data_IF_864492703139
#
_entry.id   IF_864492703139
#
_cell.length_a   1.000
_cell.length_b   1.000
_cell.length_c   1.000
_cell.angle_alpha   90.00
_cell.angle_beta   90.00
_cell.angle_gamma   90.00
#
_symmetry.space_group_name_H-M   'P 1'
#
loop_
_entity.id
_entity.type
_entity.pdbx_description
1 polymer ?
#
# COMPACT_ATOMS: atom_id res chain seq x y z
N UNK A 1 14.01 0.66 -19.35
CA UNK A 1 14.14 -0.58 -18.79
C UNK A 1 13.71 0.08 -17.21
N UNK A 2 12.80 -0.60 -16.62
CA UNK A 2 11.88 -0.73 -15.41
C UNK A 2 13.15 -1.64 -14.43
N UNK A 3 13.34 -1.45 -13.68
CA UNK A 3 14.34 -1.79 -12.94
C UNK A 3 13.24 -2.74 -11.71
N UNK A 4 13.31 -4.03 -12.12
CA UNK A 4 11.98 -5.21 -11.49
C UNK A 4 12.56 -5.89 -10.33
N UNK A 5 13.66 -4.91 -9.28
CA UNK A 5 14.34 -5.64 -8.21
C UNK A 5 13.44 -4.43 -6.78
N UNK A 6 12.34 -4.43 -7.12
CA UNK A 6 11.62 -3.84 -5.96
C UNK A 6 10.77 -4.95 -5.21
N UNK A 7 11.49 -5.61 -4.26
CA UNK A 7 11.04 -6.08 -3.36
C UNK A 7 9.81 -5.77 -2.33
N UNK A 8 8.38 -6.70 -3.26
CA UNK A 8 7.12 -6.85 -3.11
C UNK A 8 7.25 -7.38 -1.83
N UNK A 9 6.95 -6.71 -0.59
CA UNK A 9 6.80 -7.23 0.61
C UNK A 9 5.10 -7.99 0.71
N UNK A 10 4.78 -9.38 0.66
CA UNK A 10 3.32 -9.71 1.16
C UNK A 10 2.53 -8.98 2.38
N UNK A 11 1.10 -8.53 1.89
CA UNK A 11 0.04 -8.19 2.37
C UNK A 11 -0.51 -9.34 3.27
N UNK A 12 0.18 -9.17 4.85
CA UNK A 12 -0.67 -10.13 5.66
C UNK A 12 -1.17 -7.97 6.52
N UNK A 13 -2.26 -8.38 6.64
CA UNK A 13 -3.45 -7.12 6.63
C UNK A 13 -2.42 -5.82 6.82
N UNK A 14 -1.90 -5.23 5.70
CA UNK A 14 -1.25 -3.91 6.18
C UNK A 14 -1.55 -2.92 6.74
N UNK A 15 -3.07 -2.92 6.95
CA UNK A 15 -3.66 -2.12 7.48
C UNK A 15 -3.63 -1.99 9.36
N UNK A 16 -3.43 -2.89 9.56
CA UNK A 16 -3.28 -3.33 11.10
C UNK A 16 -2.72 -1.71 11.78
N UNK A 17 -1.57 -1.69 11.21
CA UNK A 17 -0.83 -0.17 11.49
C UNK A 17 -1.12 0.78 10.76
N UNK A 18 -1.44 1.84 11.89
CA UNK A 18 -2.17 3.12 10.91
C UNK A 18 -1.16 4.21 11.18
N UNK A 19 -0.06 3.96 11.65
CA UNK A 19 1.37 5.12 11.87
C UNK A 19 2.91 4.24 11.50
N UNK A 20 3.70 4.62 11.21
CA UNK A 20 5.10 4.68 10.42
C UNK A 20 6.00 4.89 11.52
N UNK A 21 7.06 5.07 11.67
CA UNK A 21 8.22 5.38 11.95
C UNK A 21 9.01 6.49 10.75
N UNK A 22 9.91 7.37 11.13
CA UNK A 22 10.63 8.34 10.56
C UNK A 22 11.11 7.80 9.55
N UNK A 23 11.83 6.71 9.20
CA UNK A 23 12.42 5.88 8.23
C UNK A 23 11.38 4.99 7.39
N UNK A 24 10.63 4.38 7.68
CA UNK A 24 9.66 4.20 7.13
C UNK A 24 8.89 5.13 6.51
N UNK A 25 8.40 6.31 6.86
CA UNK A 25 8.04 7.63 6.18
C UNK A 25 8.83 7.76 5.02
N UNK A 26 10.00 7.76 5.17
CA UNK A 26 10.95 8.66 3.98
C UNK A 26 10.40 7.18 3.37
N UNK A 27 11.30 6.35 3.31
CA UNK A 27 10.64 4.68 2.75
C UNK A 27 9.51 4.62 1.44
N UNK A 28 8.45 5.21 2.33
CA UNK A 28 7.04 5.65 1.61
C UNK A 28 7.25 6.79 0.29
N UNK A 29 7.81 7.96 1.10
CA UNK A 29 8.21 9.31 0.18
C UNK A 29 8.93 8.91 -1.19
N UNK A 30 9.57 7.95 -1.19
CA UNK A 30 10.54 7.21 -1.99
C UNK A 30 9.58 6.11 -2.96
N UNK A 31 8.48 5.82 -2.80
CA UNK A 31 7.99 5.11 -3.33
C UNK A 31 8.60 3.87 -3.21
N UNK A 32 9.14 3.30 -1.92
CA UNK A 32 9.98 2.33 -1.92
C UNK A 32 8.77 1.19 -0.98
N UNK A 33 7.69 1.87 -0.48
CA UNK A 33 6.69 1.22 0.36
C UNK A 33 5.46 1.87 -0.01
N UNK A 34 4.21 1.18 0.13
CA UNK A 34 2.91 1.68 0.03
C UNK A 34 2.50 2.17 1.63
N UNK A 35 3.27 1.56 2.33
CA UNK A 35 2.47 1.76 3.88
C UNK A 35 3.43 1.42 4.92
N UNK A 36 3.00 0.68 6.29
CA UNK A 36 4.03 0.30 7.08
C UNK A 36 4.45 -0.45 6.74
N UNK A 37 6.38 -1.15 7.08
CA UNK A 37 7.23 -2.01 6.80
C UNK A 37 6.65 -2.98 7.89
N UNK A 38 6.37 -4.41 7.55
CA UNK A 38 6.25 -5.05 8.31
C UNK A 38 7.64 -6.27 8.00
N UNK A 39 8.26 -6.73 9.42
CA UNK A 39 9.62 -7.42 8.91
C UNK A 39 8.51 -8.84 9.19
N UNK A 40 8.79 -9.98 8.83
CA UNK A 40 8.37 -11.23 8.80
C UNK A 40 9.30 -12.08 9.05
N UNK A 41 8.92 -13.29 10.51
CA UNK A 41 9.86 -14.40 10.80
C UNK A 41 10.82 -15.37 9.79
N UNK A 42 11.30 -15.70 9.38
CA UNK A 42 11.37 -17.02 8.21
C UNK A 42 11.23 -18.42 8.99
N UNK A 43 10.92 -18.37 10.11
CA UNK A 43 10.31 -19.25 10.56
C UNK A 43 9.02 -19.87 10.17
N UNK A 44 8.51 -20.70 10.21
CA UNK A 44 7.17 -21.27 9.70
C UNK A 44 6.10 -21.16 11.13
N UNK A 45 6.70 -21.58 12.07
CA UNK A 45 6.21 -21.19 13.64
C UNK A 45 6.77 -20.42 14.38
N UNK A 46 6.78 -19.05 14.30
CA UNK A 46 7.66 -18.28 15.25
C UNK A 46 7.03 -18.07 16.81
N UNK A 47 7.86 -18.62 17.51
CA UNK A 47 7.15 -17.88 18.94
C UNK A 47 6.59 -16.42 19.44
N UNK A 48 5.51 -16.76 20.02
CA UNK A 48 4.94 -15.08 20.56
C UNK A 48 5.91 -14.00 20.68
N UNK A 49 7.15 -14.76 21.16
CA UNK A 49 8.34 -13.67 21.78
C UNK A 49 9.15 -13.42 20.28
N UNK A 50 9.41 -14.19 19.63
CA UNK A 50 9.89 -13.62 18.27
C UNK A 50 9.29 -12.76 17.32
N UNK A 51 7.22 -13.00 17.39
CA UNK A 51 6.71 -12.32 16.46
C UNK A 51 6.66 -10.54 17.47
N UNK A 52 7.18 -10.34 18.77
CA UNK A 52 7.02 -9.24 19.16
C UNK A 52 7.94 -8.72 18.95
N UNK A 53 9.10 -9.19 19.02
CA UNK A 53 10.64 -8.85 18.50
C UNK A 53 10.81 -8.37 17.62
N UNK A 54 9.38 -9.22 16.52
CA UNK A 54 9.99 -8.45 14.60
C UNK A 54 8.66 -7.19 14.97
N UNK A 55 7.55 -7.25 15.17
CA UNK A 55 6.50 -6.22 15.58
C UNK A 55 7.33 -5.27 16.06
N UNK A 56 8.28 -5.20 16.72
CA UNK A 56 9.03 -4.14 17.69
C UNK A 56 10.40 -3.82 16.82
N UNK A 57 10.77 -4.28 15.90
CA UNK A 57 12.16 -4.18 15.21
C UNK A 57 11.86 -3.12 14.34
N UNK A 58 12.63 -1.85 14.80
CA UNK A 58 12.30 -0.85 14.19
C UNK A 58 13.21 -0.94 12.87
N UNK A 59 13.02 -0.26 11.45
CA UNK A 59 12.92 -0.33 10.48
C UNK A 59 13.79 0.70 9.77
N UNK A 60 15.56 0.66 9.63
CA UNK A 60 16.09 2.02 8.95
C UNK A 60 16.34 1.51 7.70
N UNK A 61 16.52 2.57 6.90
CA UNK A 61 16.42 3.09 5.42
C UNK A 61 17.93 2.79 5.30
N UNK A 62 18.83 3.21 6.22
CA UNK A 62 20.49 3.21 6.30
C UNK A 62 20.86 1.73 6.03
N UNK A 63 20.30 0.60 6.57
CA UNK A 63 20.86 -0.44 6.47
C UNK A 63 20.79 -0.94 4.64
N UNK A 64 19.46 -0.90 4.68
CA UNK A 64 18.84 -1.64 2.95
C UNK A 64 19.86 -0.45 1.67
N UNK A 65 20.19 1.01 2.26
CA UNK A 65 21.00 1.70 1.57
C UNK A 65 22.56 0.93 1.54
N UNK A 66 22.91 1.12 2.76
CA UNK A 66 24.40 0.15 3.16
C UNK A 66 24.49 -1.13 1.94
N UNK A 67 23.51 -2.16 1.71
CA UNK A 67 23.80 -2.99 0.95
C UNK A 67 23.38 -2.62 -0.34
N UNK A 68 22.46 -1.89 -0.82
CA UNK A 68 22.52 -1.86 -2.51
C UNK A 68 23.68 -0.96 -2.55
N UNK A 69 24.25 0.16 -2.20
CA UNK A 69 25.55 0.83 -2.70
C UNK A 69 26.64 0.03 -2.28
N UNK A 70 26.69 -1.07 -1.21
CA UNK A 70 27.76 -2.07 -1.66
C UNK A 70 27.96 -2.99 -3.11
N UNK A 71 26.53 -3.17 -3.41
CA UNK A 71 26.43 -3.97 -4.28
C UNK A 71 26.17 -3.62 -5.84
N UNK A 72 26.24 -2.00 -5.79
CA UNK A 72 26.78 -1.15 -6.80
C UNK A 72 28.40 -0.64 -6.84
N UNK A 73 28.88 -0.38 -6.03
CA UNK A 73 30.13 -0.48 -6.06
C UNK A 73 31.15 -1.67 -6.38
N UNK A 74 30.52 -2.86 -6.14
CA UNK A 74 31.01 -3.90 -6.23
C UNK A 74 30.39 -4.43 -7.76
N UNK A 75 29.24 -4.30 -8.27
CA UNK A 75 29.12 -3.91 -9.54
C UNK A 75 30.13 -2.79 -11.03
N UNK A 76 30.27 -1.80 -10.24
CA UNK A 76 31.46 -1.02 -10.36
C UNK A 76 32.92 -1.69 -10.53
N UNK A 77 33.07 -2.28 -9.47
CA UNK A 77 34.51 -2.65 -9.61
C UNK A 77 34.64 -4.02 -10.63
N UNK A 78 33.69 -4.65 -10.74
CA UNK A 78 33.26 -5.81 -11.65
C UNK A 78 33.90 -5.26 -12.92
N UNK A 79 32.98 -4.39 -13.46
CA UNK A 79 32.64 -3.81 -14.65
C UNK A 79 34.21 -2.99 -14.80
N UNK A 80 34.77 -2.93 -14.33
CA UNK A 80 36.23 -2.12 -14.48
C UNK A 80 37.09 -3.14 -14.52
N UNK A 81 37.28 -4.30 -14.31
CA UNK A 81 38.34 -5.35 -14.56
C UNK A 81 38.07 -5.88 -16.29
N UNK A 82 39.77 -5.94 -16.37
CA UNK A 82 39.89 -6.60 -18.03
C UNK A 82 38.75 -6.67 -18.92
N UNK A 83 37.86 -6.58 -20.11
CA UNK A 83 37.27 -7.32 -20.99
C UNK A 83 35.91 -6.78 -21.10
N UNK A 84 35.42 -5.93 -20.28
CA UNK A 84 33.55 -5.21 -20.38
C UNK A 84 33.89 -4.26 -20.79
N UNK A 85 32.34 -3.91 -21.70
CA UNK A 85 32.73 -2.75 -22.88
C UNK A 85 32.09 -1.23 -22.00
N UNK A 86 33.17 -0.21 -22.08
CA UNK A 86 32.42 1.24 -21.98
C UNK A 86 31.31 1.44 -21.31
N UNK A 87 30.06 0.76 -22.28
CA UNK A 87 28.40 0.95 -22.32
C UNK A 87 28.21 0.43 -20.58
N UNK A 88 28.95 -1.39 -20.41
CA UNK A 88 28.36 -1.62 -19.01
C UNK A 88 29.23 -0.73 -18.00
N UNK A 89 30.54 -0.31 -18.25
CA UNK A 89 31.23 0.32 -17.35
C UNK A 89 30.10 1.77 -16.47
N UNK A 90 29.94 2.71 -18.00
CA UNK A 90 29.06 3.72 -17.94
C UNK A 90 27.59 3.66 -17.25
N UNK A 91 26.85 2.46 -17.92
CA UNK A 91 25.44 2.09 -16.81
C UNK A 91 25.53 1.57 -15.49
N UNK A 92 26.67 1.28 -14.84
CA UNK A 92 27.13 1.10 -13.50
C UNK A 92 27.38 2.16 -12.56
N UNK A 93 27.89 3.12 -13.17
CA UNK A 93 28.53 3.96 -12.61
C UNK A 93 27.14 5.04 -12.71
N UNK A 94 26.26 5.21 -13.74
CA UNK A 94 25.26 6.27 -13.47
C UNK A 94 24.44 5.22 -12.76
N UNK A 95 24.13 3.85 -12.78
CA UNK A 95 23.37 3.62 -11.61
C UNK A 95 23.89 4.00 -9.73
N UNK A 96 25.00 4.16 -9.80
CA UNK A 96 25.67 4.51 -8.50
C UNK A 96 25.06 6.21 -8.26
N UNK A 97 25.35 6.66 -9.26
CA UNK A 97 24.87 8.28 -9.05
C UNK A 97 23.66 8.61 -8.75
N UNK A 98 22.76 7.79 -9.95
CA UNK A 98 21.30 7.82 -9.29
C UNK A 98 21.33 7.41 -7.86
N UNK A 99 21.37 6.56 -7.35
CA UNK A 99 21.13 5.87 -6.23
C UNK A 99 21.41 6.87 -5.15
N UNK A 100 23.00 7.61 -5.06
CA UNK A 100 23.87 8.32 -4.90
C UNK A 100 22.51 9.32 -4.41
N UNK A 101 21.91 9.98 -5.63
CA UNK A 101 21.25 11.12 -5.73
C UNK A 101 19.66 11.26 -4.74
N UNK A 102 19.21 9.75 -5.19
CA UNK A 102 18.26 9.12 -3.79
C UNK A 102 18.36 9.36 -2.41
N UNK A 103 19.61 8.28 -2.17
CA UNK A 103 20.22 9.13 -0.58
C UNK A 103 20.04 10.34 -0.45
N UNK A 104 20.71 11.33 -1.06
CA UNK A 104 21.17 12.36 -0.85
C UNK A 104 19.50 12.86 -0.29
N UNK A 105 18.23 13.01 -1.36
CA UNK A 105 16.90 13.32 -1.19
C UNK A 105 16.29 13.01 -0.44
N UNK A 106 16.67 11.57 0.02
CA UNK A 106 16.06 10.85 1.38
C UNK A 106 16.51 11.31 2.74
N UNK A 107 18.13 11.44 3.06
CA UNK A 107 18.70 12.33 4.02
C UNK A 107 17.98 13.49 3.96
N UNK A 108 18.04 14.54 3.03
CA UNK A 108 16.72 16.03 3.11
C UNK A 108 15.50 15.25 3.73
N UNK A 109 14.66 14.96 3.19
CA UNK A 109 13.66 14.47 4.16
C UNK A 109 13.48 14.03 5.65
N UNK A 110 14.08 13.13 5.71
CA UNK A 110 14.37 12.87 7.25
C UNK A 110 15.21 14.15 7.80
N UNK A 111 15.39 14.41 7.34
CA UNK A 111 15.89 16.25 8.56
C UNK A 111 14.40 17.04 8.15
N UNK A 112 13.75 16.75 7.09
CA UNK A 112 12.50 17.74 7.35
C UNK A 112 11.43 17.22 8.25
N UNK A 113 10.98 16.02 8.16
CA UNK A 113 10.26 15.41 9.18
C UNK A 113 10.67 15.22 10.42
N UNK A 114 11.87 15.26 10.77
CA UNK A 114 12.75 15.48 12.08
C UNK A 114 12.31 16.92 12.77
N UNK A 115 12.68 18.36 11.89
CA UNK A 115 12.19 19.20 11.86
C UNK A 115 10.94 19.53 12.27
N UNK A 116 10.27 19.09 11.36
CA UNK A 116 8.32 19.16 11.75
C UNK A 116 8.61 18.68 12.86
N UNK A 117 9.17 17.49 13.40
CA UNK A 117 8.19 16.96 14.71
C UNK A 117 9.12 17.69 15.96
N UNK A 118 10.08 18.14 15.54
CA UNK A 118 10.39 19.19 16.83
C UNK A 118 9.51 20.65 17.15
N UNK A 119 8.69 20.45 16.26
CA UNK A 119 7.75 21.56 16.60
C UNK A 119 6.57 21.21 17.59
N UNK A 120 6.52 20.16 18.24
CA UNK A 120 6.15 19.76 19.03
C UNK A 120 4.69 19.27 18.81
N UNK A 121 3.68 19.93 19.64
CA UNK A 121 1.94 20.62 19.51
C UNK A 121 1.90 21.35 18.06
N UNK A 122 2.79 22.31 18.02
CA UNK A 122 2.85 22.99 16.23
C UNK A 122 2.67 22.17 15.17
N UNK A 123 3.58 20.90 15.74
CA UNK A 123 3.79 19.66 14.07
C UNK A 123 2.20 19.94 13.41
N UNK A 124 2.22 19.46 12.16
CA UNK A 124 1.52 19.09 11.23
C UNK A 124 1.57 17.57 10.86
N UNK A 125 2.66 17.17 11.66
CA UNK A 125 2.74 15.84 11.69
C UNK A 125 2.15 15.36 13.05
N UNK A 126 1.35 14.06 13.04
CA UNK A 126 0.46 13.61 14.29
C UNK A 126 1.04 12.03 14.25
N UNK A 127 1.57 12.24 16.22
CA UNK A 127 1.93 10.69 16.42
C UNK A 127 0.84 10.55 16.77
N UNK A 128 1.38 8.80 16.70
CA UNK A 128 0.36 7.83 17.00
C UNK A 128 0.77 7.31 18.75
N UNK A 129 -0.01 8.06 19.95
CA UNK A 129 0.38 8.03 21.47
C UNK A 129 0.66 6.59 21.82
N UNK A 130 -0.08 5.36 20.90
CA UNK A 130 -0.27 3.70 21.47
C UNK A 130 1.42 3.54 21.51
N UNK A 131 1.71 3.54 19.88
CA UNK A 131 2.74 3.30 19.06
C UNK A 131 4.26 3.64 19.43
N UNK A 132 4.23 5.04 19.35
CA UNK A 132 4.87 5.61 19.64
C UNK A 132 5.90 5.67 21.24
N UNK A 133 7.08 5.60 21.01
CA UNK A 133 7.62 5.40 22.51
C UNK A 133 9.39 6.41 22.17
N UNK A 134 9.95 7.18 23.14
CA UNK A 134 10.57 8.14 23.43
C UNK A 134 11.86 7.52 22.55
N UNK A 135 12.02 6.65 21.64
CA UNK A 135 13.15 6.53 20.75
C UNK A 135 12.64 6.42 18.89
N UNK A 136 11.32 5.69 19.08
CA UNK A 136 10.85 5.53 18.03
C UNK A 136 9.48 6.09 17.82
N UNK A 137 9.49 7.61 17.44
CA UNK A 137 7.95 8.18 17.61
C UNK A 137 7.25 7.88 15.95
N UNK A 138 5.98 6.86 16.35
CA UNK A 138 5.13 7.19 14.89
C UNK A 138 4.75 7.82 14.42
N UNK A 139 4.51 8.40 13.45
CA UNK A 139 3.67 9.61 12.69
C UNK A 139 2.63 8.76 12.01
N UNK A 140 1.36 9.20 12.37
CA UNK A 140 -0.09 8.64 11.80
C UNK A 140 0.56 8.69 10.43
N UNK A 141 -0.29 7.90 9.58
CA UNK A 141 -0.23 7.94 8.08
C UNK A 141 -0.95 9.12 7.28
N UNK A 142 -2.42 9.51 7.91
CA UNK A 142 -3.39 10.35 7.78
C UNK A 142 -2.00 11.72 7.58
N UNK A 143 -1.19 11.99 8.66
CA UNK A 143 -0.82 13.18 9.61
C UNK A 143 0.11 13.14 7.69
N UNK A 144 1.14 12.43 8.20
CA UNK A 144 2.17 12.13 6.95
C UNK A 144 1.91 12.47 5.05
N UNK A 145 0.38 11.97 5.20
CA UNK A 145 0.06 12.46 3.18
C UNK A 145 -0.22 13.96 3.48
N UNK A 146 -0.77 14.51 4.44
CA UNK A 146 -1.24 15.89 4.56
C UNK A 146 -0.35 16.65 4.21
N UNK A 147 0.81 16.15 5.41
CA UNK A 147 1.67 17.31 5.30
C UNK A 147 2.81 17.35 4.01
N UNK A 148 2.97 15.59 3.56
CA UNK A 148 3.39 15.72 2.17
C UNK A 148 3.33 16.26 1.29
N UNK A 149 1.58 16.20 1.02
CA UNK A 149 0.91 16.99 0.05
C UNK A 149 0.67 18.01 0.34
N UNK A 150 0.79 19.26 1.11
CA UNK A 150 1.29 20.78 1.43
C UNK A 150 2.62 20.78 1.28
N UNK A 151 3.67 20.29 1.14
CA UNK A 151 5.30 20.01 1.00
C UNK A 151 5.04 20.16 -0.58
N UNK A 152 3.95 19.47 -1.72
CA UNK A 152 4.37 18.76 -2.72
C UNK A 152 4.76 17.95 -2.91
N UNK A 153 5.08 17.17 -2.36
CA UNK A 153 5.33 15.86 -2.22
C UNK A 153 4.68 14.71 -2.89
N UNK A 154 5.73 14.02 -3.70
CA UNK A 154 4.10 12.80 -4.29
C UNK A 154 4.42 11.74 -3.35
N UNK A 155 3.13 11.06 -2.88
CA UNK A 155 2.98 10.11 -2.10
C UNK A 155 2.65 8.72 -2.81
N UNK A 156 3.19 7.75 -2.56
CA UNK A 156 2.22 6.55 -2.75
C UNK A 156 1.52 5.69 -2.06
N UNK A 157 1.33 6.90 -0.90
CA UNK A 157 0.33 5.82 -0.06
C UNK A 157 -1.08 5.35 -0.34
N UNK A 158 -1.30 4.55 -0.29
CA UNK A 158 -2.65 4.06 -0.68
C UNK A 158 -3.37 4.34 0.43
N UNK A 159 -4.50 4.84 -0.12
CA UNK A 159 -5.45 5.71 0.97
C UNK A 159 -6.02 4.77 1.89
N UNK A 160 -5.21 4.37 2.90
CA UNK A 160 -5.62 3.84 4.36
C UNK A 160 -7.11 4.78 4.87
N UNK A 161 -8.10 3.12 4.30
CA UNK A 161 -9.21 3.24 5.01
C UNK A 161 -9.05 3.48 6.52
N UNK A 162 -9.52 4.72 6.95
CA UNK A 162 -9.33 5.18 8.14
C UNK A 162 -10.01 4.32 8.97
N UNK A 163 -9.54 4.25 10.36
CA UNK A 163 -10.44 3.02 10.82
C UNK A 163 -11.60 4.20 11.35
N UNK A 164 -12.64 3.73 10.89
CA UNK A 164 -14.01 4.24 10.34
C UNK A 164 -14.29 4.57 8.98
N UNK A 165 -13.35 4.62 8.15
CA UNK A 165 -14.10 4.55 6.68
C UNK A 165 -13.91 2.98 6.47
N UNK A 166 -13.64 1.69 7.45
CA UNK A 166 -14.07 0.57 6.75
C UNK A 166 -15.31 1.01 5.70
N UNK A 167 -14.88 0.37 4.36
CA UNK A 167 -15.88 0.88 3.39
C UNK A 167 -17.29 0.83 3.68
N UNK A 168 -18.10 0.99 4.09
CA UNK A 168 -18.83 0.05 5.39
C UNK A 168 -19.26 -1.29 4.72
N UNK A 169 -19.55 -2.50 5.12
CA UNK A 169 -19.39 -4.01 4.84
C UNK A 169 -20.50 -3.52 3.18
N UNK A 170 -21.44 -2.83 3.53
CA UNK A 170 -22.61 -2.62 2.82
C UNK A 170 -21.37 -1.67 1.57
N UNK A 171 -20.66 -1.00 1.57
CA UNK A 171 -19.84 -0.02 0.28
C UNK A 171 -18.82 -1.57 -0.39
N UNK A 172 -18.64 -2.25 0.53
CA UNK A 172 -17.91 -3.36 -0.18
C UNK A 172 -18.60 -4.46 -1.26
N UNK A 173 -19.67 -4.81 -0.91
CA UNK A 173 -20.50 -5.39 -1.26
C UNK A 173 -21.31 -5.26 -2.81
N UNK A 174 -21.26 -3.76 -2.11
CA UNK A 174 -21.91 -3.37 -3.86
C UNK A 174 -20.92 -2.94 -4.62
N UNK A 175 -19.43 -2.32 -4.39
CA UNK A 175 -18.45 -2.69 -5.34
C UNK A 175 -18.29 -3.86 -6.12
N UNK A 176 -18.08 -4.91 -5.22
CA UNK A 176 -17.92 -6.47 -6.02
C UNK A 176 -19.69 -7.03 -7.06
N UNK A 177 -20.41 -6.50 -6.40
CA UNK A 177 -21.23 -6.30 -7.52
C UNK A 177 -21.30 -5.44 -8.81
N UNK A 178 -20.61 -4.57 -8.54
CA UNK A 178 -20.17 -3.53 -9.91
C UNK A 178 -19.36 -4.15 -10.78
N UNK A 179 -18.04 -4.80 -9.99
CA UNK A 179 -16.82 -5.33 -10.67
C UNK A 179 -17.75 -6.29 -11.63
N UNK A 180 -18.52 -7.14 -10.76
CA UNK A 180 -19.05 -8.68 -11.25
C UNK A 180 -20.15 -8.02 -11.89
N UNK A 181 -20.71 -7.05 -11.85
CA UNK A 181 -21.97 -7.23 -13.77
C UNK A 181 -20.65 -6.25 -14.80
N UNK A 182 -19.97 -5.70 -14.27
CA UNK A 182 -18.90 -5.39 -15.55
C UNK A 182 -18.48 -6.44 -16.12
N UNK A 183 -18.02 -7.71 -15.72
CA UNK A 183 -16.86 -8.26 -15.51
C UNK A 183 -17.99 -9.56 -16.56
N UNK A 184 -19.56 -9.55 -16.55
CA UNK A 184 -20.60 -10.17 -17.12
C UNK A 184 -20.61 -9.38 -18.53
N UNK A 185 -19.76 -8.50 -18.71
CA UNK A 185 -20.35 -7.01 -20.20
C UNK A 185 -21.79 -6.78 -19.91
N UNK A 186 -22.26 -6.13 -18.40
CA UNK A 186 -23.38 -5.34 -18.08
C UNK A 186 -23.12 -4.53 -17.81
N UNK A 187 -23.81 -3.08 -18.30
CA UNK A 187 -23.91 -1.63 -17.96
C UNK A 187 -24.83 -1.42 -16.45
N UNK A 188 -24.32 -1.42 -14.91
CA UNK A 188 -25.08 -1.57 -13.94
C UNK A 188 -26.24 -0.80 -14.19
N UNK A 189 -26.13 0.58 -14.86
CA UNK A 189 -27.44 1.55 -15.02
C UNK A 189 -28.50 1.05 -16.26
N UNK A 190 -28.67 -0.06 -17.24
CA UNK A 190 -29.12 -0.67 -17.93
C UNK A 190 -29.29 -1.92 -18.31
N UNK A 191 -29.27 -2.38 -16.66
CA UNK A 191 -29.79 -4.09 -17.18
C UNK A 191 -31.04 -4.38 -18.04
N UNK A 192 -30.55 -5.60 -18.55
CA UNK A 192 -31.90 -6.14 -19.67
C UNK A 192 -32.80 -7.18 -18.54
N UNK A 193 -34.19 -6.46 -19.23
CA UNK A 193 -35.53 -6.94 -18.00
C UNK A 193 -35.36 -8.59 -18.09
N UNK A 194 -35.84 -9.10 -17.25
CA UNK A 194 -36.05 -10.93 -16.63
C UNK A 194 -37.03 -11.11 -17.99
N UNK A 195 -36.61 -12.28 -18.67
CA UNK A 195 -37.58 -12.86 -19.87
C UNK A 195 -38.09 -14.06 -19.27
N UNK A 196 -38.93 -14.89 -19.37
CA UNK A 196 -39.21 -15.77 -19.13
C UNK A 196 -38.94 -16.70 -19.23
N UNK A 197 -38.14 -17.40 -18.51
CA UNK A 197 -37.48 -19.20 -18.69
C UNK A 197 -35.92 -19.15 -18.67
N UNK A 198 -35.55 -17.58 -18.70
CA UNK A 198 -34.03 -17.45 -18.83
C UNK A 198 -33.13 -16.90 -17.63
N UNK A 199 -32.48 -17.45 -16.70
CA UNK A 199 -31.80 -16.93 -15.74
C UNK A 199 -31.47 -15.43 -15.73
N UNK A 200 -32.18 -14.70 -15.26
CA UNK A 200 -32.19 -13.04 -15.59
C UNK A 200 -30.37 -12.52 -14.49
N UNK A 201 -29.95 -10.85 -14.79
CA UNK A 201 -28.67 -10.94 -14.60
C UNK A 201 -28.25 -10.84 -13.12
N UNK A 202 -29.20 -10.45 -12.18
CA UNK A 202 -29.24 -10.88 -10.36
C UNK A 202 -28.85 -12.25 -10.14
N UNK A 203 -29.56 -12.94 -10.89
CA UNK A 203 -29.22 -14.37 -10.69
C UNK A 203 -27.47 -15.14 -11.02
N UNK A 204 -27.24 -14.64 -12.45
CA UNK A 204 -25.84 -14.78 -12.87
C UNK A 204 -25.18 -14.38 -11.80
N UNK A 205 -24.89 -12.89 -11.24
CA UNK A 205 -24.47 -12.24 -10.54
C UNK A 205 -24.43 -13.03 -8.77
N UNK A 206 -25.49 -13.62 -8.39
CA UNK A 206 -25.44 -13.82 -7.26
C UNK A 206 -24.90 -15.26 -7.18
N UNK A 207 -25.12 -16.09 -8.71
CA UNK A 207 -24.14 -17.71 -8.75
C UNK A 207 -22.32 -17.58 -8.48
N UNK A 208 -21.84 -16.39 -9.29
CA UNK A 208 -20.39 -15.74 -9.76
C UNK A 208 -19.99 -15.63 -8.26
N UNK A 209 -20.85 -14.67 -6.99
CA UNK A 209 -20.06 -14.54 -5.74
C UNK A 209 -20.53 -15.38 -4.70
N UNK A 210 -21.23 -16.16 -5.03
CA UNK A 210 -21.95 -16.87 -3.60
C UNK A 210 -20.57 -17.72 -3.21
N UNK A 211 -21.13 -17.85 -1.84
CA UNK A 211 -19.76 -18.37 -1.07
C UNK A 211 -18.43 -17.88 -0.49
N UNK A 212 -18.33 -15.91 -1.85
CA UNK A 212 -16.97 -15.52 -1.08
C UNK A 212 -16.79 -14.69 -0.38
N UNK A 213 -16.46 -14.30 0.37
CA UNK A 213 -16.19 -13.18 0.90
C UNK A 213 -16.59 -11.64 0.11
N UNK A 214 -17.50 -10.16 0.43
CA UNK A 214 -18.33 -10.22 1.34
C UNK A 214 -19.43 -10.80 2.11
N UNK A 215 -19.69 -11.98 0.97
CA UNK A 215 -21.27 -12.58 0.63
C UNK A 215 -21.41 -13.62 1.48
N UNK A 216 -20.98 -14.02 2.21
CA UNK A 216 -20.74 -15.50 3.27
C UNK A 216 -22.54 -15.88 3.73
N UNK A 217 -23.20 -14.94 3.64
CA UNK A 217 -24.47 -15.03 4.02
C UNK A 217 -25.54 -15.27 3.47
N UNK A 218 -26.46 -16.05 3.48
CA UNK A 218 -27.57 -16.07 1.90
C UNK A 218 -28.22 -15.28 1.55
N UNK A 219 -28.89 -14.10 2.67
CA UNK A 219 -29.70 -12.62 2.32
C UNK A 219 -28.62 -11.49 1.90
N UNK A 220 -27.45 -11.98 2.22
CA UNK A 220 -26.25 -10.38 2.09
C UNK A 220 -26.52 -10.03 1.14
N UNK A 221 -26.61 -11.19 -0.27
CA UNK A 221 -26.58 -10.36 -1.07
C UNK A 221 -27.60 -9.95 -1.72
N UNK A 222 -29.15 -10.30 -1.38
CA UNK A 222 -30.12 -9.84 -1.79
C UNK A 222 -30.58 -8.33 -1.36
N UNK A 223 -29.85 -8.12 0.08
CA UNK A 223 -30.14 -6.92 0.69
C UNK A 223 -29.13 -5.97 -0.26
N UNK A 224 -28.10 -6.16 -0.37
CA UNK A 224 -27.17 -5.21 -1.03
C UNK A 224 -27.63 -5.04 -2.49
N UNK A 225 -28.69 -6.02 -3.28
CA UNK A 225 -28.68 -5.20 -4.95
C UNK A 225 -30.34 -4.79 -4.41
N UNK A 226 -31.07 -5.11 -3.72
CA UNK A 226 -32.24 -4.19 -2.81
C UNK A 226 -31.78 -3.15 -3.16
N UNK A 227 -30.77 -2.98 -1.88
CA UNK A 227 -30.34 -1.09 -1.84
C UNK A 227 -29.74 -0.44 -2.69
N UNK A 228 -28.53 -1.37 -3.27
CA UNK A 228 -28.74 -0.54 -5.03
C UNK A 228 -29.42 0.12 -6.00
N UNK A 229 -30.39 -0.76 -6.22
CA UNK A 229 -31.47 -0.47 -7.20
C UNK A 229 -32.75 0.56 -6.18
N UNK A 230 -32.17 0.60 -4.59
CA UNK A 230 -33.41 1.94 -4.07
C UNK A 230 -32.32 3.22 -4.26
N UNK A 231 -31.21 3.22 -4.50
CA UNK A 231 -30.10 3.87 -4.79
C UNK A 231 -29.83 4.97 -6.01
N UNK A 232 -30.54 3.84 -7.19
CA UNK A 232 -30.20 4.20 -8.14
C UNK A 232 -28.44 3.67 -8.87
N UNK A 233 -27.98 3.03 -8.27
CA UNK A 233 -26.55 2.74 -8.32
C UNK A 233 -26.54 1.38 -9.46
N UNK A 234 -27.90 0.58 -9.45
CA UNK A 234 -28.29 -0.14 -10.11
C UNK A 234 -29.41 0.01 -11.05
N UNK A 235 -29.95 -0.22 -12.09
CA UNK A 235 -31.34 -0.04 -12.82
C UNK A 235 -31.52 -0.93 -14.05
N UNK A 236 -32.87 -1.55 -14.12
CA UNK A 236 -33.30 -2.42 -15.31
C UNK A 236 -33.30 -1.48 -16.33
N UNK A 237 -33.48 -1.50 -17.81
CA UNK A 237 -34.17 -1.04 -18.82
C UNK A 237 -35.22 -1.14 -18.50
N UNK A 238 -35.83 0.38 -18.50
CA UNK A 238 -37.35 0.55 -19.05
C UNK A 238 -37.79 0.08 -20.35
#
# INVERSE_FOLDING_TARGET
MESETRRTYPVEDSFSRTSVTVHEAVAIMLGYADGPIVMRSFNENPSDEELEALRSAPFYIDEGWREERESLEDACRRTGTEGSSQESIDKAAEALETFEREVSEAKRWLCEIEDELSKGEASALRLDTKHSHDHFPHITLWSLREWAQDKGYETRLVPVSRVGDATPKLRMQETVILETLESLGHDPKRMPPNSKGVSGVKSAVSKKIDGKEPFLGSTVFKKAWDRMLSTGDIAYEK
#
